data_IF_195149703219
#
_entry.id   IF_195149703219
#
_cell.length_a   1.000
_cell.length_b   1.000
_cell.length_c   1.000
_cell.angle_alpha   90.00
_cell.angle_beta   90.00
_cell.angle_gamma   90.00
#
_symmetry.space_group_name_H-M   'P 1'
#
loop_
_entity.id
_entity.type
_entity.pdbx_description
1 polymer ?
#
# COMPACT_ATOMS: atom_id res chain seq x y z
N UNK A 1 -6.53 -12.54 -17.50
CA UNK A 1 -4.71 -12.33 -17.24
C UNK A 1 -4.10 -12.69 -16.39
N UNK A 2 -3.21 -12.87 -16.70
CA UNK A 2 -1.96 -13.63 -16.35
C UNK A 2 -0.96 -12.89 -15.52
N UNK A 3 -0.75 -11.90 -15.72
CA UNK A 3 0.23 -10.98 -15.49
C UNK A 3 -0.77 -9.72 -14.73
N UNK A 4 -0.31 -9.39 -13.14
CA UNK A 4 -0.19 -8.05 -12.72
C UNK A 4 0.09 -7.05 -12.69
N UNK A 5 0.10 -6.25 -13.13
CA UNK A 5 1.15 -4.79 -13.10
C UNK A 5 1.08 -4.27 -11.48
N UNK A 6 2.15 -4.98 -10.78
CA UNK A 6 1.78 -4.41 -8.75
C UNK A 6 2.24 -3.15 -9.14
N UNK A 7 2.86 -2.64 -9.81
CA UNK A 7 3.60 -1.31 -9.92
C UNK A 7 2.71 -0.42 -10.37
N UNK A 8 1.14 -0.78 -11.15
CA UNK A 8 0.42 0.52 -11.55
C UNK A 8 -0.37 0.31 -10.44
N UNK A 9 -0.98 -1.03 -9.84
CA UNK A 9 -1.51 -1.37 -9.00
C UNK A 9 -1.35 -0.46 -7.44
N UNK A 10 0.01 -0.54 -7.18
CA UNK A 10 0.53 0.71 -6.27
C UNK A 10 0.64 1.90 -6.50
N UNK A 11 0.52 2.19 -7.67
CA UNK A 11 0.71 3.70 -7.84
C UNK A 11 -0.65 4.05 -7.94
N UNK A 12 -1.69 3.44 -8.27
CA UNK A 12 -3.01 4.00 -8.30
C UNK A 12 -3.69 3.95 -6.71
N UNK A 13 -2.81 2.94 -5.68
CA UNK A 13 -3.18 2.70 -4.28
C UNK A 13 -2.65 4.27 -3.72
N UNK A 14 -1.39 4.52 -4.44
CA UNK A 14 -0.46 5.40 -3.61
C UNK A 14 -1.11 7.17 -3.63
N UNK A 15 -1.66 7.01 -5.23
CA UNK A 15 -2.50 8.37 -5.35
C UNK A 15 -3.54 8.55 -4.70
N UNK A 16 -4.57 7.43 -4.35
CA UNK A 16 -6.06 7.14 -3.69
C UNK A 16 -5.51 7.80 -2.53
N UNK A 17 -4.08 7.25 -2.04
CA UNK A 17 -3.91 7.86 -0.34
C UNK A 17 -3.87 9.20 -0.21
N UNK A 18 -2.92 9.74 -0.89
CA UNK A 18 -2.46 10.94 -1.14
C UNK A 18 -3.81 11.66 -1.04
N UNK A 19 -4.89 11.49 -1.95
CA UNK A 19 -6.25 12.22 -2.41
C UNK A 19 -6.74 12.02 -1.30
N UNK A 20 -6.78 11.10 -0.15
CA UNK A 20 -7.46 11.15 0.55
C UNK A 20 -6.74 12.07 2.26
N UNK A 21 -5.79 12.95 1.79
CA UNK A 21 -5.59 13.99 2.56
C UNK A 21 -4.09 13.23 3.61
N UNK A 22 -3.52 12.06 3.18
CA UNK A 22 -2.15 11.48 4.02
C UNK A 22 -1.10 11.94 2.82
N UNK A 23 -0.14 12.74 3.79
CA UNK A 23 1.22 12.86 3.17
C UNK A 23 2.02 11.81 3.16
N UNK A 24 1.84 11.20 1.66
CA UNK A 24 3.19 9.92 1.71
C UNK A 24 4.80 10.81 1.67
N UNK A 25 5.43 10.18 2.57
CA UNK A 25 6.87 10.80 2.54
C UNK A 25 7.42 9.70 1.56
N UNK A 26 7.55 8.99 1.71
CA UNK A 26 7.87 7.45 0.77
C UNK A 26 7.35 6.55 0.83
N UNK A 27 7.50 5.64 -0.40
CA UNK A 27 6.69 4.50 -0.63
C UNK A 27 7.29 3.14 -1.24
N UNK A 28 6.98 2.28 -0.47
CA UNK A 28 7.95 0.69 -1.21
C UNK A 28 7.06 -0.02 -1.22
N UNK A 29 7.50 -1.19 -2.46
CA UNK A 29 6.72 -1.60 -2.94
C UNK A 29 7.34 -3.31 -2.61
N UNK A 30 6.71 -4.49 -1.80
CA UNK A 30 7.65 -5.50 -1.14
C UNK A 30 6.55 -6.73 -1.71
N UNK A 31 7.03 -7.70 -1.45
CA UNK A 31 6.49 -9.15 -1.16
C UNK A 31 6.96 -9.92 -2.14
N UNK A 32 6.11 -10.66 -3.17
CA UNK A 32 6.14 -11.82 -4.13
C UNK A 32 6.98 -11.06 -5.06
N UNK A 33 6.54 -10.18 -5.27
CA UNK A 33 7.32 -8.92 -6.68
C UNK A 33 8.46 -9.21 -6.64
N UNK A 34 9.13 -8.85 -5.53
CA UNK A 34 10.33 -8.97 -5.11
C UNK A 34 11.06 -9.87 -6.26
N UNK A 35 11.36 -10.87 -6.23
CA UNK A 35 11.07 -12.26 -7.20
C UNK A 35 10.54 -12.24 -8.94
N UNK A 36 9.81 -10.80 -8.99
CA UNK A 36 9.72 -11.17 -10.28
C UNK A 36 8.47 -11.51 -10.83
N UNK A 37 7.67 -12.54 -10.15
CA UNK A 37 6.98 -13.31 -10.05
C UNK A 37 5.54 -13.33 -9.63
N UNK A 38 4.77 -12.84 -10.50
CA UNK A 38 3.21 -12.50 -9.82
C UNK A 38 2.13 -13.41 -10.48
N UNK A 39 1.45 -14.08 -9.52
CA UNK A 39 0.26 -15.58 -10.02
C UNK A 39 -0.94 -14.61 -9.20
N UNK A 40 -1.74 -15.31 -9.51
CA UNK A 40 -3.18 -14.68 -8.84
C UNK A 40 -3.04 -16.00 -7.05
N UNK A 41 -3.36 -14.62 -6.39
CA UNK A 41 -3.42 -14.90 -5.07
C UNK A 41 -2.29 -14.34 -4.24
N UNK A 42 -1.30 -13.85 -5.09
CA UNK A 42 -0.07 -13.16 -4.11
C UNK A 42 -0.56 -11.55 -3.67
N UNK A 43 0.37 -11.75 -2.63
CA UNK A 43 0.13 -10.02 -2.20
C UNK A 43 1.06 -9.38 -2.56
N UNK A 44 -0.12 -7.85 -2.62
CA UNK A 44 1.11 -7.00 -3.06
C UNK A 44 1.24 -5.80 -1.55
N UNK A 45 2.17 -5.72 -0.70
CA UNK A 45 2.54 -5.35 0.24
C UNK A 45 2.94 -3.58 -0.04
N UNK A 46 2.29 -2.81 0.31
CA UNK A 46 2.78 -1.77 -0.10
C UNK A 46 3.16 -0.68 1.16
N UNK A 47 4.43 -0.43 1.53
CA UNK A 47 4.94 0.22 2.53
C UNK A 47 5.23 1.73 2.26
N UNK A 48 4.09 2.17 3.64
CA UNK A 48 3.87 3.81 3.59
C UNK A 48 4.61 4.21 4.22
N UNK A 49 5.26 4.91 4.16
CA UNK A 49 6.05 5.98 5.41
C UNK A 49 5.71 7.28 5.42
N UNK A 50 4.90 7.77 5.95
CA UNK A 50 4.41 9.26 6.59
C UNK A 50 4.31 9.72 8.08
N UNK A 51 4.65 10.89 8.21
CA UNK A 51 5.02 11.31 9.52
C UNK A 51 3.98 11.59 10.58
N UNK A 52 2.45 11.43 9.61
CA UNK A 52 1.17 11.39 10.09
C UNK A 52 0.89 10.28 10.79
N UNK A 53 1.81 9.06 10.38
CA UNK A 53 1.21 8.03 11.37
C UNK A 53 1.73 7.49 12.51
N UNK A 54 1.12 7.08 13.41
CA UNK A 54 1.33 6.93 14.66
C UNK A 54 0.60 7.21 15.49
N UNK A 55 0.30 8.08 15.38
CA UNK A 55 -1.05 8.81 16.31
C UNK A 55 -2.56 7.82 16.69
N UNK A 56 -3.03 7.18 15.62
CA UNK A 56 -3.86 5.99 15.98
C UNK A 56 -3.83 5.27 14.89
N UNK A 57 -2.64 4.26 15.37
CA UNK A 57 -2.91 2.96 14.32
C UNK A 57 -3.11 2.27 13.40
N UNK A 58 -4.39 1.64 14.72
CA UNK A 58 -5.76 0.98 14.20
C UNK A 58 -6.41 1.79 13.57
N UNK A 59 -6.95 2.73 13.74
CA UNK A 59 -7.81 3.68 12.85
C UNK A 59 -7.14 4.03 11.47
N UNK A 60 -5.67 4.44 11.46
CA UNK A 60 -5.02 4.99 10.18
C UNK A 60 -4.80 3.04 9.24
N UNK A 61 -4.54 2.24 9.85
CA UNK A 61 -4.86 1.05 9.02
C UNK A 61 -5.81 0.76 8.83
N UNK A 62 -7.01 0.85 9.35
CA UNK A 62 -8.60 0.49 8.79
C UNK A 62 -8.50 1.54 7.69
N UNK A 63 -8.39 2.61 7.57
CA UNK A 63 -8.26 3.59 6.83
C UNK A 63 -7.91 3.23 5.40
N UNK A 64 -6.78 3.05 5.33
CA UNK A 64 -5.87 2.47 4.33
C UNK A 64 -6.00 1.28 3.54
N UNK A 65 -6.41 -0.16 4.92
CA UNK A 65 -7.23 -0.70 3.98
C UNK A 65 -8.07 -1.31 3.29
N UNK A 66 -9.43 0.16 3.76
CA UNK A 66 -10.73 0.65 2.70
C UNK A 66 -9.97 0.66 1.25
N UNK A 67 -9.27 1.81 1.47
CA UNK A 67 -8.67 2.22 0.06
C UNK A 67 -7.87 1.24 -0.64
N UNK A 68 -7.73 0.58 -0.20
CA UNK A 68 -6.89 -0.58 -0.72
C UNK A 68 -8.31 -1.70 -1.50
N UNK A 69 -9.07 -1.76 -0.77
CA UNK A 69 -10.14 -2.76 -0.96
C UNK A 69 -10.56 -2.33 -2.26
N UNK A 70 -10.69 -0.84 -2.47
CA UNK A 70 -11.05 -0.38 -3.48
C UNK A 70 -10.52 -0.38 -4.57
N UNK A 71 -9.34 -0.47 -4.56
CA UNK A 71 -8.29 -1.11 -5.80
C UNK A 71 -8.13 -2.38 -6.16
N UNK A 72 -7.11 -2.95 -5.50
CA UNK A 72 -7.35 -4.74 -5.59
C UNK A 72 -7.05 -5.32 -3.60
N UNK A 73 -7.99 -6.21 -3.24
CA UNK A 73 -7.96 -7.17 -2.51
C UNK A 73 -6.73 -7.66 -2.16
N UNK A 74 -5.67 -7.55 -2.69
CA UNK A 74 -4.37 -8.32 -3.24
C UNK A 74 -3.04 -7.22 -2.17
N UNK A 75 -3.56 -5.91 -2.17
CA UNK A 75 -2.68 -4.57 -1.79
C UNK A 75 -2.97 -4.78 -0.39
N UNK A 76 -1.93 -4.70 0.30
CA UNK A 76 -1.72 -4.66 2.48
C UNK A 76 -1.12 -3.45 2.56
N UNK A 77 -1.62 -2.82 2.70
CA UNK A 77 -0.13 -1.49 3.22
C UNK A 77 0.02 -1.52 4.54
N UNK A 78 1.24 -1.29 4.73
CA UNK A 78 2.15 -1.32 5.96
C UNK A 78 2.54 0.06 6.10
N UNK A 79 2.32 0.65 7.29
CA UNK A 79 2.46 2.00 7.83
C UNK A 79 3.96 1.96 8.63
N UNK A 80 4.85 2.98 8.28
CA UNK A 80 5.62 3.63 8.79
C UNK A 80 5.37 5.16 9.53
N UNK A 81 6.39 5.12 10.85
CA UNK A 81 6.61 6.74 10.66
C UNK A 81 8.34 6.80 10.48
N UNK A 82 7.90 8.05 9.87
CA UNK A 82 9.98 8.17 9.55
C UNK A 82 11.02 8.24 10.71
N UNK A 83 10.15 8.59 11.66
CA UNK A 83 10.90 8.21 13.01
C UNK A 83 11.19 7.25 13.50
N UNK A 84 10.72 6.33 13.16
CA UNK A 84 10.64 4.75 13.96
C UNK A 84 12.27 4.36 13.19
#
# INVERSE_FOLDING_TARGET
>A
MSDIDAMALAKNYLKMVEQSGIDVEKAYLFGSFAKGKTWEGSDVDVCIISPQFGANYLEEKSRLNKLALKIDSRIEPVLFNPSD
#
